data_IF_072239463055
#
_entry.id   IF_072239463055
#
_cell.length_a   1.000
_cell.length_b   1.000
_cell.length_c   1.000
_cell.angle_alpha   90.00
_cell.angle_beta   90.00
_cell.angle_gamma   90.00
#
_symmetry.space_group_name_H-M   'P 1'
#
loop_
_entity.id
_entity.type
_entity.pdbx_description
1 polymer ?
#
# COMPACT_ATOMS: atom_id res chain seq x y z
N UNK A 1 22.13 12.10 47.48
CA UNK A 1 22.66 11.68 46.36
C UNK A 1 21.45 11.13 45.36
N UNK A 2 20.35 11.98 45.49
CA UNK A 2 19.37 11.76 44.37
C UNK A 2 19.05 12.76 43.37
N UNK A 3 19.58 12.12 42.29
CA UNK A 3 18.42 12.89 41.03
C UNK A 3 20.40 12.08 40.01
N UNK A 4 19.43 11.41 39.63
CA UNK A 4 19.72 10.74 37.95
C UNK A 4 19.03 9.58 37.11
N UNK A 5 17.41 9.77 37.34
CA UNK A 5 16.77 8.55 36.73
C UNK A 5 15.40 9.35 36.35
N UNK A 6 15.53 10.18 35.10
CA UNK A 6 14.48 11.01 34.57
C UNK A 6 14.96 11.23 33.49
N UNK A 7 15.37 10.64 32.09
CA UNK A 7 15.04 10.57 30.58
C UNK A 7 15.41 9.01 29.94
N UNK A 8 14.55 8.77 29.33
CA UNK A 8 14.04 8.39 28.05
C UNK A 8 12.50 7.47 28.16
N UNK A 9 11.72 8.04 28.19
CA UNK A 9 10.46 7.93 27.49
C UNK A 9 10.38 8.42 26.44
N UNK A 10 10.80 8.66 25.74
CA UNK A 10 10.27 9.08 24.18
C UNK A 10 9.18 8.24 23.68
N UNK A 11 8.70 8.95 23.66
CA UNK A 11 6.81 8.83 23.00
C UNK A 11 6.74 9.00 21.58
N UNK A 12 7.19 7.85 20.94
CA UNK A 12 7.09 8.39 19.77
C UNK A 12 6.00 8.53 19.01
N UNK A 13 5.50 9.58 19.22
CA UNK A 13 4.39 10.54 18.63
C UNK A 13 4.07 9.94 17.18
N UNK A 14 2.85 8.81 17.15
CA UNK A 14 1.96 8.79 15.64
C UNK A 14 1.70 10.13 15.19
N UNK A 15 2.40 10.45 14.17
CA UNK A 15 1.60 11.33 13.43
C UNK A 15 -0.10 11.63 13.22
N UNK A 16 -0.53 12.16 14.11
CA UNK A 16 -2.16 12.51 14.23
C UNK A 16 -2.21 13.28 12.77
N UNK A 17 -2.82 13.05 11.77
CA UNK A 17 -3.32 13.75 10.67
C UNK A 17 -3.82 14.46 10.73
N UNK A 18 -3.38 15.53 10.72
CA UNK A 18 -3.82 16.99 10.71
C UNK A 18 -5.19 17.06 9.62
N UNK A 19 -6.38 17.17 9.69
CA UNK A 19 -7.81 16.95 9.17
C UNK A 19 -7.94 18.28 8.91
N UNK A 20 -7.59 18.69 7.72
CA UNK A 20 -7.24 20.42 7.32
C UNK A 20 -8.58 20.37 6.10
N UNK A 21 -9.97 20.34 6.00
CA UNK A 21 -10.32 20.34 4.91
C UNK A 21 -10.06 21.25 3.78
N UNK A 22 -8.81 20.32 2.91
CA UNK A 22 -8.55 20.87 1.52
C UNK A 22 -9.48 19.91 0.79
N UNK A 23 -10.36 21.35 0.13
CA UNK A 23 -10.71 20.78 -1.01
C UNK A 23 -9.67 20.40 -1.94
N UNK A 24 -9.04 19.11 -2.02
CA UNK A 24 -8.31 18.45 -3.03
C UNK A 24 -8.84 19.11 -4.42
N UNK A 25 -8.03 19.81 -4.96
CA UNK A 25 -8.42 20.33 -6.69
C UNK A 25 -7.58 19.24 -6.93
N UNK A 26 -7.36 18.29 -7.51
CA UNK A 26 -7.11 17.14 -8.43
C UNK A 26 -6.90 17.42 -9.60
N UNK A 27 -5.95 17.74 -10.00
CA UNK A 27 -5.46 17.98 -11.82
C UNK A 27 -5.53 16.80 -12.31
N UNK A 28 -6.47 16.37 -13.64
CA UNK A 28 -5.89 14.82 -13.66
C UNK A 28 -5.63 15.44 -14.85
N UNK A 29 -4.43 14.78 -15.78
CA UNK A 29 -3.56 14.83 -16.60
C UNK A 29 -4.17 15.31 -17.65
N UNK A 30 -3.82 15.79 -18.43
CA UNK A 30 -4.21 15.64 -19.75
C UNK A 30 -4.31 14.70 -20.64
N UNK A 31 -4.75 14.40 -21.71
CA UNK A 31 -4.87 13.24 -22.68
C UNK A 31 -3.27 13.08 -23.45
N UNK A 32 -3.22 14.33 -23.63
CA UNK A 32 -1.63 14.18 -24.17
C UNK A 32 -0.84 13.22 -23.32
N UNK A 33 -1.09 13.89 -22.21
CA UNK A 33 0.23 13.17 -20.85
C UNK A 33 0.00 11.85 -20.95
N UNK A 34 -1.05 11.49 -20.62
CA UNK A 34 -1.47 9.76 -20.78
C UNK A 34 -1.18 9.30 -22.05
N UNK A 35 -0.82 9.50 -23.55
CA UNK A 35 -0.53 9.46 -24.49
C UNK A 35 1.28 9.13 -24.30
N UNK A 36 1.84 10.36 -23.76
CA UNK A 36 3.27 10.18 -23.48
C UNK A 36 3.71 9.19 -22.43
N UNK A 37 3.25 9.31 -20.88
CA UNK A 37 3.61 8.17 -20.58
C UNK A 37 2.47 6.74 -21.08
N UNK A 38 2.48 6.51 -22.05
CA UNK A 38 2.12 4.90 -22.35
C UNK A 38 1.20 4.52 -22.26
N UNK A 39 -0.06 5.21 -21.47
CA UNK A 39 -1.34 4.48 -20.60
C UNK A 39 -2.36 3.77 -21.55
N UNK A 40 -2.28 4.12 -22.65
CA UNK A 40 -3.07 3.81 -23.97
C UNK A 40 -2.57 2.50 -24.25
N UNK A 41 -1.82 1.89 -24.01
CA UNK A 41 -0.78 0.28 -24.17
C UNK A 41 -1.57 -0.45 -23.31
N UNK A 42 -2.38 -1.63 -24.05
CA UNK A 42 -2.85 -2.35 -23.31
C UNK A 42 -2.13 -4.11 -23.59
N UNK A 43 -2.70 -5.37 -23.05
CA UNK A 43 -2.06 -6.15 -23.42
C UNK A 43 -2.05 -6.84 -24.56
N UNK A 44 -1.33 -7.88 -25.31
CA UNK A 44 -1.22 -8.34 -26.42
C UNK A 44 -2.88 -8.95 -26.21
N UNK A 45 -3.52 -8.77 -27.95
CA UNK A 45 -4.29 -9.78 -28.39
C UNK A 45 -4.80 -11.45 -27.65
N UNK A 46 -3.54 -12.12 -27.91
CA UNK A 46 -3.52 -13.42 -26.70
C UNK A 46 -3.93 -13.24 -25.57
N UNK A 47 -3.83 -12.20 -24.60
CA UNK A 47 -3.40 -12.25 -23.26
C UNK A 47 -4.75 -11.36 -22.81
N UNK A 48 -5.02 -10.88 -23.58
CA UNK A 48 -6.70 -9.91 -23.01
C UNK A 48 -7.79 -10.40 -22.32
N UNK A 49 -8.66 -10.14 -21.11
CA UNK A 49 -9.78 -10.25 -20.98
C UNK A 49 -10.91 -9.63 -21.71
N UNK A 50 -12.07 -10.69 -21.92
CA UNK A 50 -12.67 -10.08 -22.70
C UNK A 50 -14.10 -9.53 -21.85
N UNK A 51 -13.79 -8.81 -20.64
CA UNK A 51 -14.61 -7.89 -19.55
C UNK A 51 -14.17 -6.64 -20.05
N UNK A 52 -12.97 -6.67 -20.79
CA UNK A 52 -12.01 -5.15 -20.78
C UNK A 52 -12.28 -4.42 -22.36
N UNK A 53 -13.70 -5.56 -23.35
CA UNK A 53 -13.83 -5.28 -24.46
C UNK A 53 -14.62 -3.30 -24.66
N UNK A 54 -15.31 -3.17 -23.65
CA UNK A 54 -15.72 -2.09 -23.50
C UNK A 54 -14.59 -0.59 -22.87
N UNK A 55 -13.57 -0.79 -22.89
CA UNK A 55 -12.40 0.07 -22.45
C UNK A 55 -11.54 0.18 -23.54
N UNK A 56 -11.39 -0.73 -24.91
CA UNK A 56 -10.68 -0.73 -25.49
C UNK A 56 -10.64 -0.09 -27.01
N UNK A 57 -9.88 0.61 -27.11
CA UNK A 57 -10.28 1.60 -28.67
C UNK A 57 -10.43 0.78 -29.74
N UNK A 58 -9.28 0.05 -30.07
CA UNK A 58 -9.06 -1.16 -31.23
C UNK A 58 -7.59 -1.88 -30.71
N UNK A 59 -7.52 -2.36 -32.07
CA UNK A 59 -6.21 -3.67 -31.73
C UNK A 59 -5.14 -3.06 -33.05
N UNK A 60 -3.95 -2.74 -32.34
CA UNK A 60 -2.70 -1.69 -33.74
C UNK A 60 -1.68 -3.09 -33.39
N UNK A 61 -1.10 -3.80 -34.47
CA UNK A 61 0.28 -4.85 -34.20
C UNK A 61 -0.04 -5.89 -32.94
N UNK A 62 -1.38 -6.56 -33.09
CA UNK A 62 -1.45 -7.48 -32.19
C UNK A 62 -1.52 -6.93 -30.74
N UNK A 63 -1.74 -5.45 -30.41
CA UNK A 63 -1.45 -4.98 -29.15
C UNK A 63 -2.84 -4.45 -28.88
N UNK A 64 -3.79 -4.27 -28.15
CA UNK A 64 -5.04 -3.84 -27.57
C UNK A 64 -4.30 -2.30 -27.36
N UNK A 65 -5.08 -1.12 -27.78
CA UNK A 65 -5.06 0.25 -27.55
C UNK A 65 -6.31 0.78 -26.62
N UNK A 66 -6.07 0.84 -25.32
CA UNK A 66 -6.99 1.70 -24.47
C UNK A 66 -7.71 2.50 -24.58
N UNK A 67 -8.74 3.14 -24.36
CA UNK A 67 -9.51 4.29 -24.47
C UNK A 67 -9.19 5.33 -23.97
N UNK A 68 -8.45 6.18 -24.19
CA UNK A 68 -8.13 7.37 -23.19
C UNK A 68 -8.73 8.30 -22.50
N UNK A 69 -9.82 8.65 -23.31
CA UNK A 69 -10.52 9.19 -22.76
C UNK A 69 -11.61 8.41 -21.55
N UNK A 70 -12.05 7.52 -21.86
CA UNK A 70 -12.88 6.79 -20.96
C UNK A 70 -12.04 6.69 -19.96
N UNK A 71 -10.14 6.34 -20.29
CA UNK A 71 -9.59 5.87 -18.45
C UNK A 71 -9.98 7.32 -17.86
N UNK A 72 -9.52 8.82 -18.72
CA UNK A 72 -9.44 10.00 -17.53
C UNK A 72 -10.47 10.01 -17.04
N UNK A 73 -11.98 9.64 -17.65
CA UNK A 73 -12.92 9.68 -16.56
C UNK A 73 -13.44 8.80 -15.69
N UNK A 74 -12.50 7.65 -16.24
CA UNK A 74 -12.64 6.91 -14.90
C UNK A 74 -11.57 6.88 -14.02
N UNK A 75 -10.40 7.49 -13.89
CA UNK A 75 -9.65 8.30 -12.49
C UNK A 75 -10.14 9.27 -12.30
N UNK A 76 -11.13 10.04 -12.88
CA UNK A 76 -11.62 11.26 -12.37
C UNK A 76 -13.06 10.76 -10.99
N UNK A 77 -13.34 9.33 -11.19
CA UNK A 77 -14.30 8.91 -10.31
C UNK A 77 -13.87 8.20 -9.64
N UNK A 78 -12.84 8.00 -9.45
CA UNK A 78 -11.81 7.36 -8.29
C UNK A 78 -11.14 8.08 -7.82
N UNK A 79 -11.11 9.22 -8.15
CA UNK A 79 -10.19 10.18 -7.24
C UNK A 79 -11.50 10.97 -6.51
N UNK A 80 -12.73 11.01 -7.02
CA UNK A 80 -13.62 11.65 -6.39
C UNK A 80 -13.99 10.62 -5.37
N UNK A 81 -14.18 9.26 -5.35
CA UNK A 81 -13.98 8.64 -4.21
C UNK A 81 -12.99 8.37 -3.52
N UNK A 82 -11.84 8.31 -3.70
CA UNK A 82 -11.01 8.70 -3.03
C UNK A 82 -11.11 9.71 -1.80
N UNK A 83 -11.37 10.81 -2.56
CA UNK A 83 -11.29 12.55 -1.73
C UNK A 83 -12.79 12.13 -0.69
N UNK A 84 -13.89 11.13 -0.81
CA UNK A 84 -14.91 10.91 0.17
C UNK A 84 -14.44 9.90 1.07
N UNK A 85 -13.26 9.10 0.84
CA UNK A 85 -13.10 8.13 1.85
C UNK A 85 -11.87 8.23 2.77
N UNK A 86 -10.61 9.65 2.29
CA UNK A 86 -9.71 9.79 2.91
C UNK A 86 -10.19 10.71 4.27
N UNK A 87 -11.22 11.49 3.82
CA UNK A 87 -11.35 12.49 5.10
C UNK A 87 -12.12 11.55 6.21
N UNK A 88 -12.16 10.06 6.00
CA UNK A 88 -12.66 9.64 7.04
C UNK A 88 -12.04 8.83 7.20
N UNK A 89 -10.91 8.33 7.53
CA UNK A 89 -9.70 7.78 7.70
C UNK A 89 -8.84 7.02 6.93
N UNK A 90 -8.09 6.24 7.64
CA UNK A 90 -6.57 6.08 7.07
C UNK A 90 -6.86 4.85 5.74
N UNK A 91 -6.16 5.17 4.40
CA UNK A 91 -6.42 4.29 3.69
C UNK A 91 -5.18 3.67 3.26
N UNK A 92 -5.00 2.12 2.57
CA UNK A 92 -3.98 1.48 2.37
C UNK A 92 -3.72 1.24 1.10
N UNK A 93 -2.30 1.64 0.35
CA UNK A 93 -2.01 1.32 -1.11
C UNK A 93 -1.39 -0.09 -1.28
N UNK A 94 -2.04 -0.69 -2.28
CA UNK A 94 -1.35 -1.85 -2.61
C UNK A 94 -0.82 -2.27 -3.85
N UNK A 95 0.48 -2.38 -4.41
CA UNK A 95 1.16 -2.64 -5.75
C UNK A 95 2.39 -3.52 -5.75
N UNK A 96 2.35 -4.82 -5.91
CA UNK A 96 3.69 -5.47 -5.78
C UNK A 96 4.52 -5.35 -6.74
N UNK A 97 3.90 -4.87 -7.95
CA UNK A 97 4.65 -4.76 -9.42
C UNK A 97 6.03 -3.79 -8.90
N UNK A 98 6.95 -4.63 -9.54
CA UNK A 98 8.52 -4.10 -9.68
C UNK A 98 8.58 -2.80 -9.44
N UNK A 99 7.50 -2.30 -10.95
CA UNK A 99 7.47 -0.54 -11.41
C UNK A 99 6.89 0.25 -10.41
N UNK A 100 5.75 0.04 -9.58
CA UNK A 100 4.64 0.53 -9.13
C UNK A 100 5.92 0.83 -7.53
N UNK A 101 6.18 -0.17 -6.34
CA UNK A 101 6.80 -0.41 -5.85
C UNK A 101 7.21 0.78 -5.35
N UNK A 102 8.21 1.22 -6.14
CA UNK A 102 8.82 2.26 -5.03
C UNK A 102 8.19 3.62 -5.00
N UNK A 103 6.98 3.88 -6.54
CA UNK A 103 6.71 5.06 -6.42
C UNK A 103 5.48 5.12 -4.76
N UNK A 104 5.39 3.55 -5.03
CA UNK A 104 4.14 3.68 -3.75
C UNK A 104 4.73 3.45 -2.07
N UNK A 105 5.87 3.43 -2.02
CA UNK A 105 6.56 3.55 -1.00
C UNK A 105 6.88 4.55 -1.00
N UNK A 106 7.09 6.32 -1.49
CA UNK A 106 7.57 7.43 -1.98
C UNK A 106 5.76 8.15 -1.27
N UNK A 107 4.91 7.68 -1.70
CA UNK A 107 3.74 8.69 -2.00
C UNK A 107 3.19 8.15 -0.33
N UNK A 108 3.74 6.97 -0.20
CA UNK A 108 3.05 6.65 1.34
C UNK A 108 3.77 7.47 2.39
N UNK A 109 4.98 7.66 2.12
CA UNK A 109 6.35 8.60 3.20
C UNK A 109 5.77 9.71 3.35
N UNK A 110 5.16 10.25 1.80
CA UNK A 110 4.73 11.73 1.79
C UNK A 110 3.47 12.31 2.51
N UNK A 111 2.46 11.23 1.87
CA UNK A 111 1.22 11.05 2.60
C UNK A 111 0.84 10.54 4.09
N UNK A 112 1.53 9.99 4.38
CA UNK A 112 1.44 9.27 5.79
C UNK A 112 0.17 8.37 5.34
N UNK A 113 0.46 7.63 4.07
CA UNK A 113 -0.67 5.82 4.25
C UNK A 113 0.21 5.09 4.68
N UNK A 114 -0.57 3.91 4.92
CA UNK A 114 -0.20 2.66 4.90
C UNK A 114 0.06 2.00 3.35
N UNK A 115 1.02 1.04 3.14
CA UNK A 115 1.26 0.63 1.89
C UNK A 115 1.87 -1.08 1.85
N UNK A 116 1.55 -1.44 1.04
CA UNK A 116 2.34 -2.79 0.85
C UNK A 116 3.01 -3.07 -0.50
N UNK A 117 4.32 -3.04 -0.73
CA UNK A 117 4.95 -3.05 -1.87
C UNK A 117 5.56 -4.01 -2.27
N UNK A 118 5.78 -5.13 -1.50
CA UNK A 118 6.78 -6.44 -2.03
C UNK A 118 5.82 -7.41 -1.96
N UNK A 119 4.95 -7.51 -0.89
CA UNK A 119 3.63 -8.94 -0.91
C UNK A 119 2.84 -8.78 -0.41
N UNK A 120 2.09 -9.18 -0.53
CA UNK A 120 0.15 -8.82 0.03
C UNK A 120 0.12 -10.26 1.59
N UNK A 121 0.31 -9.59 2.69
CA UNK A 121 0.72 -10.81 3.43
C UNK A 121 -1.07 -11.45 3.20
N UNK A 122 -1.24 -12.77 3.17
CA UNK A 122 -2.45 -13.65 3.53
C UNK A 122 -3.54 -13.56 4.57
N UNK A 123 -4.19 -12.80 4.64
CA UNK A 123 -5.12 -13.17 5.80
C UNK A 123 -5.33 -11.78 6.63
N UNK A 124 -4.68 -10.45 5.66
CA UNK A 124 -4.79 -9.15 6.04
C UNK A 124 -5.84 -8.47 7.17
N UNK A 125 -7.23 -8.49 5.90
CA UNK A 125 -8.31 -7.96 6.26
C UNK A 125 -9.24 -9.36 6.85
N UNK A 126 -8.70 -10.61 6.21
CA UNK A 126 -9.69 -11.88 6.97
C UNK A 126 -9.40 -12.22 8.34
N UNK A 127 -8.08 -12.24 8.51
CA UNK A 127 -7.65 -12.63 9.81
C UNK A 127 -6.35 -11.58 10.82
N UNK A 128 -6.66 -10.24 10.75
CA UNK A 128 -6.49 -9.01 11.10
C UNK A 128 -5.57 -9.25 12.30
N UNK A 129 -6.15 -10.17 13.52
CA UNK A 129 -5.42 -9.97 14.49
C UNK A 129 -4.33 -10.95 14.78
N UNK A 130 -4.14 -11.94 14.08
CA UNK A 130 -3.05 -13.04 13.78
C UNK A 130 -1.95 -12.30 13.12
N UNK A 131 -1.98 -11.21 12.17
CA UNK A 131 -1.01 -10.45 11.08
C UNK A 131 -0.80 -9.42 12.14
N UNK A 132 -1.74 -8.73 13.02
CA UNK A 132 -1.05 -7.95 14.00
C UNK A 132 -0.52 -8.48 15.47
N UNK A 133 -0.21 -9.55 15.56
CA UNK A 133 0.44 -10.47 16.49
C UNK A 133 1.56 -10.61 15.84
N UNK A 134 1.77 -10.71 15.11
CA UNK A 134 3.18 -11.01 13.92
C UNK A 134 3.84 -9.60 13.37
N UNK A 135 2.95 -8.80 13.58
CA UNK A 135 4.00 -7.12 13.55
C UNK A 135 4.58 -6.83 14.88
N UNK A 136 3.84 -7.39 16.11
CA UNK A 136 4.00 -6.88 17.48
C UNK A 136 5.11 -7.74 17.68
N UNK A 137 5.44 -9.02 17.24
CA UNK A 137 6.73 -9.83 17.49
C UNK A 137 7.83 -9.18 16.05
N UNK A 138 7.44 -8.91 15.08
CA UNK A 138 8.38 -7.93 14.27
C UNK A 138 9.23 -6.62 15.41
N UNK A 139 8.11 -5.57 15.97
CA UNK A 139 8.25 -4.53 16.65
C UNK A 139 9.04 -5.38 17.98
N UNK A 140 8.81 -6.12 18.77
CA UNK A 140 9.81 -6.82 19.56
C UNK A 140 11.21 -7.30 19.40
N UNK A 141 11.28 -7.86 18.57
CA UNK A 141 12.54 -8.63 17.96
C UNK A 141 13.49 -7.04 16.96
N UNK A 142 12.87 -6.31 16.65
CA UNK A 142 13.61 -4.91 16.43
C UNK A 142 14.41 -4.20 17.62
N UNK A 143 13.50 -4.19 18.50
CA UNK A 143 13.70 -3.60 20.13
C UNK A 143 14.67 -4.17 20.67
N UNK A 144 14.87 -5.52 20.45
CA UNK A 144 15.61 -6.57 21.52
C UNK A 144 17.22 -6.74 20.62
N UNK A 145 17.16 -6.05 18.59
CA UNK A 145 18.67 -6.12 18.65
C UNK A 145 19.22 -5.02 18.57
N UNK A 146 17.73 -3.97 18.51
CA UNK A 146 18.52 -2.15 19.38
C UNK A 146 19.08 -2.22 20.26
N UNK A 147 18.44 -3.25 21.23
CA UNK A 147 19.23 -2.90 23.09
C UNK A 147 20.29 -3.99 22.99
N UNK A 148 20.98 -4.63 21.59
CA UNK A 148 22.43 -5.36 21.64
C UNK A 148 22.27 -6.55 21.89
N UNK A 149 20.77 -7.63 21.63
CA UNK A 149 20.55 -8.44 21.84
C UNK A 149 21.04 -9.22 23.00
N UNK A 150 21.12 -8.15 24.45
CA UNK A 150 21.44 -9.52 25.63
C UNK A 150 20.95 -10.75 25.57
N UNK A 151 21.71 -11.36 26.11
CA UNK A 151 21.45 -12.62 26.59
C UNK A 151 21.52 -13.58 25.05
N UNK A 152 21.52 -13.10 23.92
CA UNK A 152 21.86 -13.80 22.82
C UNK A 152 23.11 -14.71 22.52
N UNK A 153 23.30 -15.46 22.00
CA UNK A 153 24.83 -15.87 21.31
C UNK A 153 24.57 -15.29 19.76
N UNK A 154 25.81 -14.81 19.53
CA UNK A 154 26.08 -14.13 18.17
C UNK A 154 25.31 -15.01 16.66
N UNK A 155 25.06 -16.41 17.03
CA UNK A 155 24.10 -16.80 16.14
C UNK A 155 22.75 -16.38 15.75
N UNK A 156 22.18 -16.59 17.39
CA UNK A 156 20.77 -16.38 17.11
C UNK A 156 20.50 -14.80 16.83
N UNK A 157 21.18 -14.08 17.46
CA UNK A 157 21.31 -12.45 16.57
C UNK A 157 21.26 -12.52 15.20
N UNK A 158 22.12 -13.52 14.86
CA UNK A 158 22.18 -13.21 12.88
C UNK A 158 20.69 -13.78 12.78
N UNK A 159 20.24 -15.11 13.04
CA UNK A 159 19.32 -15.50 12.88
C UNK A 159 17.56 -14.85 13.22
N UNK A 160 17.97 -13.76 13.97
CA UNK A 160 16.75 -12.51 14.51
C UNK A 160 16.64 -11.43 13.38
N UNK A 161 18.13 -11.16 13.00
CA UNK A 161 18.75 -9.80 12.15
C UNK A 161 17.97 -10.39 10.94
N UNK A 162 18.14 -11.54 10.16
CA UNK A 162 17.90 -12.43 9.08
C UNK A 162 15.86 -12.43 9.33
N UNK A 163 15.37 -12.66 9.93
CA UNK A 163 13.81 -13.27 10.52
C UNK A 163 13.12 -11.30 10.24
N UNK A 164 13.68 -10.25 11.03
CA UNK A 164 13.42 -9.21 10.88
C UNK A 164 13.57 -8.57 9.56
N UNK A 165 14.18 -8.51 8.94
CA UNK A 165 14.69 -8.44 7.31
C UNK A 165 13.67 -8.68 7.06
N UNK A 166 13.37 -10.12 6.51
CA UNK A 166 12.40 -11.23 6.14
C UNK A 166 10.93 -10.51 6.23
N UNK A 167 10.98 -10.24 7.35
CA UNK A 167 9.59 -10.13 8.00
C UNK A 167 9.09 -8.16 7.79
N UNK A 168 10.29 -7.26 7.71
CA UNK A 168 10.03 -6.03 7.43
C UNK A 168 9.74 -6.00 6.04
N UNK A 169 10.62 -6.75 4.56
CA UNK A 169 9.58 -6.98 3.26
C UNK A 169 8.18 -6.96 3.75
N UNK A 170 7.20 -7.73 4.58
CA UNK A 170 6.15 -8.15 4.37
C UNK A 170 5.28 -6.85 4.80
N UNK A 171 6.10 -6.36 6.34
CA UNK A 171 5.30 -6.06 7.04
C UNK A 171 5.45 -4.03 7.34
N UNK A 172 6.35 -3.58 7.10
CA UNK A 172 6.77 -2.59 6.89
C UNK A 172 6.06 -0.97 7.15
N UNK A 173 5.24 -1.45 5.56
CA UNK A 173 4.69 -0.21 5.24
C UNK A 173 2.71 -0.54 6.50
N UNK A 174 2.60 -1.17 6.85
CA UNK A 174 1.77 -1.68 7.28
C UNK A 174 2.10 -1.76 9.28
N UNK A 175 3.19 -1.38 10.13
CA UNK A 175 3.87 -1.98 11.12
C UNK A 175 2.74 -1.07 12.29
N UNK A 176 1.89 0.35 11.75
CA UNK A 176 1.07 1.26 12.72
C UNK A 176 0.22 1.23 12.48
N UNK A 177 -0.58 0.25 11.51
CA UNK A 177 -2.06 0.18 11.69
C UNK A 177 -3.03 -0.52 12.63
N UNK A 178 -3.68 -0.18 13.45
CA UNK A 178 -3.84 -0.51 14.60
C UNK A 178 -5.11 -0.88 14.16
N UNK A 179 -6.17 -0.20 12.94
CA UNK A 179 -7.46 -0.70 12.34
C UNK A 179 -7.32 -0.71 10.99
N UNK A 180 -8.29 -1.56 10.56
CA UNK A 180 -8.91 -2.25 9.22
C UNK A 180 -8.86 -0.65 8.22
N UNK A 181 -8.03 -0.16 7.46
CA UNK A 181 -8.33 0.84 6.48
C UNK A 181 -9.84 1.29 5.91
N UNK A 182 -9.83 2.39 5.74
CA UNK A 182 -11.51 2.97 4.94
C UNK A 182 -11.17 2.49 3.65
N UNK A 183 -10.29 2.38 2.76
CA UNK A 183 -10.60 2.38 1.78
C UNK A 183 -8.95 1.38 1.38
N UNK A 184 -8.99 0.67 -0.30
CA UNK A 184 -7.85 0.08 -0.34
C UNK A 184 -7.41 0.75 -1.95
N UNK A 185 -6.15 1.23 -2.40
CA UNK A 185 -6.26 1.41 -3.64
C UNK A 185 -4.94 0.48 -4.09
N UNK A 186 -5.39 -0.37 -4.96
CA UNK A 186 -4.67 -1.30 -5.56
C UNK A 186 -4.25 -0.67 -7.01
N UNK A 187 -2.48 -0.69 -7.10
CA UNK A 187 -2.08 -0.91 -8.52
C UNK A 187 -1.98 -2.33 -9.16
N UNK A 188 -2.34 -2.71 -10.45
CA UNK A 188 -2.59 -3.51 -11.14
C UNK A 188 -3.74 -4.91 -10.28
N UNK A 189 -4.86 -4.75 -10.82
CA UNK A 189 -5.85 -5.82 -9.88
C UNK A 189 -5.58 -7.36 -9.90
N UNK A 190 -5.27 -7.51 -11.48
CA UNK A 190 -4.44 -8.70 -11.72
C UNK A 190 -3.65 -9.06 -11.44
N UNK A 191 -2.69 -8.58 -10.34
CA UNK A 191 -1.86 -8.92 -9.52
C UNK A 191 -1.94 -9.07 -8.13
N UNK A 192 -3.02 -8.37 -7.79
CA UNK A 192 -3.46 -8.16 -6.45
C UNK A 192 -4.77 -8.61 -5.95
N UNK A 193 -5.23 -9.88 -6.64
CA UNK A 193 -6.47 -10.55 -6.85
C UNK A 193 -6.97 -10.80 -5.32
N UNK A 194 -5.39 -11.37 -4.30
CA UNK A 194 -6.26 -11.83 -3.18
C UNK A 194 -6.12 -10.55 -2.14
N UNK A 195 -5.67 -9.32 -2.31
CA UNK A 195 -6.05 -7.93 -1.77
C UNK A 195 -7.42 -8.16 -1.56
N UNK A 196 -7.64 -7.86 -3.06
CA UNK A 196 -9.22 -7.56 -2.98
C UNK A 196 -10.19 -8.21 -2.88
N UNK A 197 -9.88 -10.03 -2.95
CA UNK A 197 -10.62 -10.80 -2.59
C UNK A 197 -10.97 -10.64 -1.24
N UNK A 198 -9.81 -9.87 -0.22
CA UNK A 198 -10.21 -10.15 1.16
C UNK A 198 -10.52 -8.86 1.70
N UNK A 199 -10.27 -7.37 0.63
CA UNK A 199 -11.28 -6.32 0.87
C UNK A 199 -12.60 -6.54 0.49
N UNK A 200 -13.23 -7.33 -0.33
CA UNK A 200 -15.09 -7.90 -0.50
C UNK A 200 -15.13 -8.40 0.61
N UNK A 201 -14.59 -9.39 0.88
CA UNK A 201 -15.00 -10.09 2.35
C UNK A 201 -15.17 -9.00 3.31
N UNK A 202 -14.17 -8.05 3.56
CA UNK A 202 -14.23 -7.21 4.91
C UNK A 202 -15.06 -6.32 4.43
N UNK A 203 -16.00 -6.08 3.32
CA UNK A 203 -16.31 -4.90 3.02
C UNK A 203 -15.69 -3.59 3.38
N UNK A 204 -14.57 -3.37 2.58
CA UNK A 204 -13.98 -2.43 2.66
C UNK A 204 -13.65 -1.83 0.92
N UNK A 205 -14.19 -0.48 0.61
CA UNK A 205 -14.17 -0.23 -1.14
C UNK A 205 -12.88 -0.20 -1.09
N UNK A 206 -12.85 -0.79 -2.35
CA UNK A 206 -11.59 -1.15 -3.79
C UNK A 206 -11.50 0.14 -4.75
N UNK A 207 -10.00 0.51 -4.88
CA UNK A 207 -10.19 1.82 -5.91
C UNK A 207 -8.80 0.96 -6.99
#
# INVERSE_FOLDING_TARGET
MEKEEKKVSKKVETPKAKTQNKSYKTEIPDLLTFLQAGAHFGHKSSSWSPKMKKYIYEVRNGVHIIDIVKSRKLLSDALDKLGSVVDTGNVLIVGTKGQAAGVIENIAKETGAFYISKRWPGGLFTNFDVVKKSVQELVKMEEKLASGGEGLVKKEILLMQRNVERLNKIYEGIKFMDELPKALIVVDSMVEKNAIREARKAGIPVI
#
